data_IF_277040749415
#
_entry.id   IF_277040749415
#
_cell.length_a   1.000
_cell.length_b   1.000
_cell.length_c   1.000
_cell.angle_alpha   90.00
_cell.angle_beta   90.00
_cell.angle_gamma   90.00
#
_symmetry.space_group_name_H-M   'P 1'
#
loop_
_entity.id
_entity.type
_entity.pdbx_description
1 polymer ?
#
# COMPACT_ATOMS: atom_id res chain seq x y z
N UNK A 1 -22.65 -0.75 -20.57
CA UNK A 1 -21.35 -0.57 -20.36
C UNK A 1 -20.25 -1.78 -21.05
N UNK A 2 -19.33 -1.59 -22.04
CA UNK A 2 -18.78 -2.13 -22.70
C UNK A 2 -17.79 -2.83 -22.01
N UNK A 3 -17.58 -4.37 -21.63
CA UNK A 3 -17.09 -5.60 -20.69
C UNK A 3 -15.58 -5.00 -21.13
N UNK A 4 -15.15 -4.55 -22.27
CA UNK A 4 -13.85 -3.94 -22.40
C UNK A 4 -12.82 -3.04 -21.16
N UNK A 5 -14.15 -2.10 -20.95
CA UNK A 5 -13.94 -1.28 -20.10
C UNK A 5 -14.12 -1.45 -18.54
N UNK A 6 -14.47 -2.78 -17.85
CA UNK A 6 -14.99 -3.05 -16.42
C UNK A 6 -13.52 -3.71 -16.52
N UNK A 7 -13.19 -4.41 -17.08
CA UNK A 7 -11.77 -5.15 -17.23
C UNK A 7 -10.42 -4.47 -17.13
N UNK A 8 -10.96 -3.23 -17.77
CA UNK A 8 -9.87 -1.66 -18.06
C UNK A 8 -9.75 -1.29 -16.25
N UNK A 9 -11.15 -0.85 -15.91
CA UNK A 9 -10.98 -0.64 -14.32
C UNK A 9 -10.56 -1.94 -13.23
N UNK A 10 -10.69 -2.90 -13.80
CA UNK A 10 -10.02 -4.03 -12.68
C UNK A 10 -8.88 -4.38 -12.37
N UNK A 11 -8.49 -3.76 -14.23
CA UNK A 11 -6.64 -3.77 -14.05
C UNK A 11 -6.10 -2.52 -13.31
N UNK A 12 -7.15 -1.17 -13.88
CA UNK A 12 -6.21 0.20 -12.91
C UNK A 12 -6.65 -0.17 -11.70
N UNK A 13 -7.61 -1.02 -10.99
CA UNK A 13 -7.50 -0.82 -9.03
C UNK A 13 -6.46 -2.22 -9.00
N UNK A 14 -6.18 -3.30 -9.39
CA UNK A 14 -4.82 -4.15 -9.26
C UNK A 14 -3.81 -3.74 -9.29
N UNK A 15 -3.58 -2.38 -10.51
CA UNK A 15 -2.12 -1.74 -10.61
C UNK A 15 -1.74 -1.02 -8.96
N UNK A 16 -2.86 -0.46 -8.56
CA UNK A 16 -3.33 0.45 -7.51
C UNK A 16 -2.53 -0.10 -6.19
N UNK A 17 -3.62 -1.79 -6.20
CA UNK A 17 -3.21 -3.00 -4.78
C UNK A 17 -1.53 -2.84 -4.84
N UNK A 18 -0.74 -3.26 -6.33
CA UNK A 18 0.18 -3.74 -6.35
C UNK A 18 1.45 -2.30 -5.47
N UNK A 19 1.03 -1.55 -6.14
CA UNK A 19 1.71 0.13 -5.58
C UNK A 19 1.71 -0.02 -4.25
N UNK A 20 -0.02 -0.24 -3.79
CA UNK A 20 -0.02 -0.34 -2.32
C UNK A 20 0.57 -1.47 -1.33
N UNK A 21 0.65 -2.73 -1.79
CA UNK A 21 1.80 -3.41 -1.07
C UNK A 21 3.10 -3.21 -1.21
N UNK A 22 3.92 -2.52 -2.55
CA UNK A 22 5.02 -2.26 -2.79
C UNK A 22 5.40 -1.41 -1.84
N UNK A 23 4.58 -0.59 -1.70
CA UNK A 23 4.70 0.89 -0.44
C UNK A 23 4.67 0.19 0.70
N UNK A 24 3.90 -0.37 1.40
CA UNK A 24 3.84 -1.41 2.79
C UNK A 24 5.32 -1.53 2.45
N UNK A 25 5.54 -2.53 1.88
CA UNK A 25 6.39 -3.15 2.18
C UNK A 25 8.42 -2.70 2.77
N UNK A 26 8.41 -1.42 1.47
CA UNK A 26 9.13 -0.70 1.43
C UNK A 26 9.19 0.58 2.55
N UNK A 27 8.71 0.29 3.47
CA UNK A 27 7.67 1.70 4.18
C UNK A 27 8.07 0.75 5.53
N UNK A 28 7.93 -0.50 5.98
CA UNK A 28 8.00 -1.46 6.92
C UNK A 28 9.45 -1.99 6.99
N UNK A 29 10.28 -2.03 5.56
CA UNK A 29 11.60 -2.31 5.78
C UNK A 29 12.41 -1.10 5.99
N UNK A 30 11.94 0.12 5.42
CA UNK A 30 12.59 1.53 6.28
C UNK A 30 12.25 1.34 7.76
N UNK A 31 11.03 1.81 8.46
CA UNK A 31 10.84 1.10 10.09
C UNK A 31 11.85 0.88 10.69
N UNK A 32 12.25 -0.55 9.93
CA UNK A 32 12.65 -1.95 10.40
C UNK A 32 14.19 -1.78 10.76
N UNK A 33 14.80 -0.81 9.55
CA UNK A 33 15.73 -0.31 9.68
C UNK A 33 16.29 1.09 10.57
N UNK A 34 15.40 1.55 10.75
CA UNK A 34 15.54 3.09 11.64
C UNK A 34 15.25 2.36 13.43
N UNK A 35 14.66 1.54 13.63
CA UNK A 35 14.91 0.74 14.60
C UNK A 35 16.11 -0.02 15.41
N UNK A 36 16.85 -0.49 14.09
CA UNK A 36 17.83 -1.11 14.28
C UNK A 36 18.75 0.24 14.28
N UNK A 37 19.13 0.76 13.64
CA UNK A 37 19.48 2.31 13.80
C UNK A 37 19.96 3.00 14.79
N UNK A 38 18.64 2.99 15.31
CA UNK A 38 18.13 3.59 17.05
C UNK A 38 18.96 3.09 17.94
N UNK A 39 18.92 1.68 17.97
CA UNK A 39 18.93 0.62 19.03
C UNK A 39 20.52 0.74 19.26
N UNK A 40 21.42 0.57 17.62
CA UNK A 40 22.71 0.32 18.50
C UNK A 40 23.31 2.07 18.53
N UNK A 41 22.57 3.49 18.04
CA UNK A 41 23.09 4.01 18.30
C UNK A 41 22.70 3.83 20.20
N UNK A 42 21.90 3.72 20.93
CA UNK A 42 21.31 4.29 22.40
C UNK A 42 22.16 2.69 22.82
N UNK A 43 22.65 2.03 22.45
CA UNK A 43 23.40 0.88 23.41
C UNK A 43 24.84 1.95 23.41
N UNK A 44 25.34 2.55 22.26
CA UNK A 44 27.11 3.07 22.11
C UNK A 44 26.48 4.22 23.29
N UNK A 45 25.36 4.74 22.98
CA UNK A 45 25.01 6.05 24.11
C UNK A 45 25.10 5.58 25.66
N UNK A 46 24.62 4.34 26.11
CA UNK A 46 24.23 3.57 27.26
C UNK A 46 25.64 3.04 27.87
N UNK A 47 26.10 2.84 27.05
CA UNK A 47 27.89 2.23 27.50
C UNK A 47 28.82 3.58 28.01
N UNK A 48 28.54 4.94 27.20
CA UNK A 48 29.68 6.00 27.80
C UNK A 48 28.98 6.80 29.02
N UNK A 49 27.80 6.70 28.91
CA UNK A 49 27.20 7.46 29.88
C UNK A 49 26.33 6.87 31.14
N UNK A 50 26.09 5.65 31.30
CA UNK A 50 25.24 4.91 32.44
C UNK A 50 25.78 3.78 32.52
N UNK A 51 26.67 3.08 33.26
CA UNK A 51 27.23 2.08 33.22
C UNK A 51 26.68 1.20 34.44
N UNK A 52 25.92 1.82 35.59
CA UNK A 52 25.01 1.21 36.38
C UNK A 52 23.71 1.72 36.93
N UNK A 53 23.15 1.53 35.48
CA UNK A 53 21.59 1.08 35.57
C UNK A 53 21.20 -0.75 35.64
N UNK A 54 20.97 -1.32 36.81
CA UNK A 54 20.40 -2.53 36.89
C UNK A 54 19.19 -3.14 36.02
N UNK A 55 18.58 -2.39 35.27
CA UNK A 55 17.43 -2.23 34.53
C UNK A 55 17.76 -2.43 32.87
N UNK A 56 18.76 -1.39 32.39
CA UNK A 56 19.31 -1.73 31.28
C UNK A 56 19.92 -2.70 30.78
N UNK A 57 20.35 -3.85 31.19
CA UNK A 57 20.55 -4.68 30.46
C UNK A 57 19.03 -5.87 30.02
N UNK A 58 18.43 -5.66 30.64
CA UNK A 58 17.09 -6.37 30.77
C UNK A 58 16.40 -5.77 29.59
N UNK A 59 16.12 -4.45 29.83
CA UNK A 59 15.70 -3.81 28.42
C UNK A 59 16.32 -3.76 27.45
N UNK A 60 17.36 -4.12 27.18
CA UNK A 60 18.15 -4.78 25.67
C UNK A 60 18.07 -6.30 25.46
N UNK A 61 17.44 -7.10 26.41
CA UNK A 61 16.91 -8.57 25.94
C UNK A 61 15.89 -8.14 25.38
N UNK A 62 15.14 -7.95 26.19
CA UNK A 62 13.80 -7.57 25.75
C UNK A 62 13.28 -6.71 24.37
N UNK A 63 14.20 -5.67 23.67
CA UNK A 63 14.38 -4.88 23.06
C UNK A 63 14.89 -5.93 21.54
N UNK A 64 16.07 -6.48 21.56
CA UNK A 64 16.35 -7.50 21.27
C UNK A 64 15.52 -8.71 20.73
N UNK A 65 14.87 -8.78 21.58
CA UNK A 65 13.92 -10.01 21.41
C UNK A 65 12.62 -9.73 20.66
N UNK A 66 12.16 -8.17 20.79
CA UNK A 66 10.75 -8.00 20.39
C UNK A 66 11.55 -7.46 18.59
N UNK A 67 12.40 -7.25 18.37
CA UNK A 67 12.75 -6.66 17.02
C UNK A 67 13.30 -7.54 16.50
N UNK A 68 13.94 -8.94 16.65
CA UNK A 68 13.86 -10.33 16.44
C UNK A 68 12.50 -10.79 15.75
N UNK A 69 11.30 -10.99 16.39
CA UNK A 69 9.95 -11.37 16.47
C UNK A 69 9.82 -10.45 15.08
N UNK A 70 9.62 -8.75 15.42
CA UNK A 70 8.92 -8.25 14.37
C UNK A 70 9.48 -8.52 13.01
N UNK A 71 11.27 -8.57 12.78
CA UNK A 71 11.91 -8.98 11.81
C UNK A 71 11.01 -10.04 10.82
N UNK A 72 10.80 -11.10 11.95
CA UNK A 72 10.53 -12.59 11.54
C UNK A 72 9.28 -12.11 10.51
N UNK A 73 8.20 -11.90 11.41
CA UNK A 73 6.68 -11.37 11.28
C UNK A 73 6.73 -10.15 9.74
N UNK A 74 7.79 -8.99 9.78
CA UNK A 74 7.35 -8.57 8.48
C UNK A 74 8.06 -9.33 6.99
N UNK A 75 9.08 -10.79 7.33
CA UNK A 75 9.30 -11.11 6.50
C UNK A 75 8.13 -12.23 6.06
N UNK A 76 7.86 -12.66 6.80
CA UNK A 76 6.41 -13.62 6.82
C UNK A 76 5.37 -13.25 5.82
N UNK A 77 4.94 -11.74 6.20
CA UNK A 77 4.19 -10.88 5.07
C UNK A 77 4.14 -11.09 3.80
N UNK A 78 5.31 -11.36 3.40
CA UNK A 78 5.38 -12.12 1.84
C UNK A 78 4.24 -10.79 0.71
N UNK A 79 4.98 -9.39 1.50
CA UNK A 79 4.18 -8.46 0.63
C UNK A 79 4.77 -8.05 -0.94
N UNK A 80 6.25 -8.53 -1.09
CA UNK A 80 6.38 -8.60 -2.68
C UNK A 80 6.14 -9.51 -3.21
N UNK A 81 5.94 -11.00 -3.03
CA UNK A 81 5.59 -12.06 -3.60
C UNK A 81 4.17 -11.85 -3.85
N UNK A 82 3.41 -11.57 -3.21
CA UNK A 82 1.89 -11.35 -3.04
C UNK A 82 2.20 -9.96 -4.36
N UNK A 83 2.98 -8.84 -4.24
CA UNK A 83 2.84 -7.97 -5.30
C UNK A 83 2.98 -7.87 -6.76
N UNK A 84 4.20 -9.66 -6.73
CA UNK A 84 4.26 -10.27 -7.97
C UNK A 84 3.34 -11.20 -8.49
N UNK A 85 2.64 -11.77 -7.80
CA UNK A 85 1.31 -12.43 -8.12
C UNK A 85 0.10 -11.23 -9.03
N UNK A 86 -0.18 -9.61 -8.29
CA UNK A 86 -0.70 -8.99 -8.47
C UNK A 86 -0.17 -8.21 -9.89
N UNK A 87 0.95 -8.46 -9.98
CA UNK A 87 1.42 -7.84 -11.16
C UNK A 87 1.18 -8.66 -12.06
N UNK A 88 1.76 -9.83 -12.55
CA UNK A 88 1.59 -10.60 -13.35
C UNK A 88 -0.13 -11.11 -13.54
N UNK A 89 -1.10 -11.10 -13.04
CA UNK A 89 -2.55 -11.36 -12.98
C UNK A 89 -2.93 -10.22 -14.08
N UNK A 90 -2.31 -8.52 -13.21
CA UNK A 90 -2.74 -7.37 -14.42
C UNK A 90 -2.43 -7.37 -15.79
N UNK A 91 -1.24 -7.82 -15.57
CA UNK A 91 -0.60 -7.73 -16.88
C UNK A 91 -1.50 -9.09 -17.87
N UNK A 92 -1.72 -10.55 -17.51
CA UNK A 92 -2.41 -11.02 -18.48
C UNK A 92 -4.23 -10.64 -18.55
N UNK A 93 -4.28 -9.71 -17.71
CA UNK A 93 -5.77 -8.89 -17.98
C UNK A 93 -6.03 -7.95 -19.00
N UNK A 94 -4.71 -7.36 -19.65
CA UNK A 94 -4.35 -6.66 -20.49
C UNK A 94 -4.50 -7.30 -22.08
N UNK A 95 -4.27 -8.90 -21.64
CA UNK A 95 -4.45 -9.74 -23.00
C UNK A 95 -6.02 -9.89 -22.94
N UNK A 96 -6.33 -10.08 -22.18
CA UNK A 96 -7.98 -10.41 -21.90
C UNK A 96 -8.68 -9.07 -22.45
N UNK A 97 -8.46 -7.96 -22.22
CA UNK A 97 -8.81 -6.90 -22.69
C UNK A 97 -8.84 -6.28 -24.18
N UNK A 98 -7.48 -6.87 -24.72
CA UNK A 98 -7.04 -6.82 -25.99
C UNK A 98 -8.40 -7.54 -26.93
N UNK A 99 -8.38 -8.63 -26.22
CA UNK A 99 -9.26 -9.49 -26.69
C UNK A 99 -10.88 -9.20 -27.06
N UNK A 100 -11.11 -8.74 -25.48
CA UNK A 100 -12.80 -7.93 -25.55
C UNK A 100 -12.65 -7.07 -26.70
N UNK A 101 -11.64 -6.19 -26.58
CA UNK A 101 -11.95 -4.92 -27.35
C UNK A 101 -11.83 -5.05 -28.93
N UNK A 102 -10.91 -6.13 -29.39
CA UNK A 102 -11.09 -6.72 -30.86
C UNK A 102 -12.60 -7.46 -31.23
N UNK A 103 -13.22 -7.98 -29.83
CA UNK A 103 -14.93 -8.26 -30.66
C UNK A 103 -16.06 -7.47 -30.65
N UNK A 104 -15.35 -6.22 -29.52
CA UNK A 104 -16.59 -5.33 -29.94
C UNK A 104 -16.86 -4.28 -30.80
N UNK A 105 -14.90 -4.19 -30.98
CA UNK A 105 -14.80 -4.03 -32.51
C UNK A 105 -15.35 -4.72 -34.03
N UNK A 106 -15.37 -5.72 -34.18
CA UNK A 106 -15.92 -6.72 -35.11
C UNK A 106 -17.33 -6.82 -35.14
N UNK A 107 -17.94 -6.42 -34.27
CA UNK A 107 -19.38 -6.59 -34.16
C UNK A 107 -19.67 -7.78 -34.21
N UNK A 108 -19.17 -9.03 -34.17
CA UNK A 108 -19.46 -10.30 -33.90
C UNK A 108 -20.02 -10.35 -32.96
N UNK A 109 -20.85 -11.34 -33.37
CA UNK A 109 -22.47 -11.35 -31.75
C UNK A 109 -21.62 -12.96 -31.81
N UNK A 110 -21.09 -13.35 -31.83
CA UNK A 110 -20.10 -14.59 -31.73
C UNK A 110 -20.10 -14.78 -30.20
N UNK A 111 -21.12 -15.60 -29.55
CA UNK A 111 -21.41 -15.96 -28.18
C UNK A 111 -20.67 -16.96 -27.33
N UNK A 112 -20.12 -17.77 -28.12
CA UNK A 112 -19.11 -18.70 -28.14
C UNK A 112 -18.03 -18.41 -27.54
N UNK A 113 -17.61 -16.91 -28.62
CA UNK A 113 -16.12 -16.04 -28.56
C UNK A 113 -16.60 -15.15 -27.03
N UNK A 114 -17.54 -14.71 -26.95
CA UNK A 114 -17.74 -13.81 -25.43
C UNK A 114 -17.73 -14.54 -24.39
N UNK A 115 -18.51 -16.01 -24.18
CA UNK A 115 -17.84 -16.82 -23.13
C UNK A 115 -16.85 -17.56 -22.86
N UNK A 116 -15.88 -17.75 -23.95
CA UNK A 116 -14.46 -17.73 -23.51
C UNK A 116 -13.47 -16.31 -22.96
N UNK A 117 -14.06 -15.20 -23.21
CA UNK A 117 -13.65 -14.57 -22.55
C UNK A 117 -13.90 -13.96 -21.04
N UNK A 118 -15.34 -13.90 -20.78
CA UNK A 118 -15.44 -14.27 -19.74
C UNK A 118 -14.82 -15.19 -18.67
N UNK A 119 -15.15 -16.18 -19.46
CA UNK A 119 -14.24 -17.38 -18.57
C UNK A 119 -12.62 -17.31 -18.07
N UNK A 120 -12.29 -16.49 -19.08
CA UNK A 120 -10.69 -16.41 -18.88
C UNK A 120 -10.45 -15.38 -17.73
N UNK A 121 -11.28 -14.49 -18.13
CA UNK A 121 -11.30 -12.82 -16.95
C UNK A 121 -11.57 -13.54 -15.46
N UNK A 122 -12.60 -14.58 -15.55
CA UNK A 122 -12.94 -15.29 -14.58
C UNK A 122 -12.42 -16.04 -13.83
N UNK A 123 -11.21 -16.52 -14.24
CA UNK A 123 -10.01 -17.56 -14.21
C UNK A 123 -8.98 -16.75 -13.41
N UNK A 124 -8.96 -15.40 -14.27
CA UNK A 124 -7.81 -14.81 -13.41
C UNK A 124 -8.64 -13.57 -12.29
N UNK A 125 -9.64 -13.49 -12.26
CA UNK A 125 -9.92 -13.19 -10.89
C UNK A 125 -9.87 -13.85 -9.91
N UNK A 126 -10.20 -15.23 -9.76
CA UNK A 126 -9.93 -15.91 -8.91
C UNK A 126 -8.43 -16.70 -8.65
N UNK A 127 -7.04 -16.21 -9.73
CA UNK A 127 -5.94 -16.51 -9.26
C UNK A 127 -5.33 -15.64 -7.75
N UNK A 128 -5.30 -13.99 -8.05
CA UNK A 128 -4.40 -13.30 -7.38
C UNK A 128 -6.21 -12.30 -6.69
N UNK A 129 -5.29 -12.31 -5.57
CA UNK A 129 -6.16 -11.12 -4.43
C UNK A 129 -6.72 -10.04 -4.96
N UNK A 130 -7.97 -9.87 -4.64
CA UNK A 130 -9.18 -8.87 -5.01
C UNK A 130 -8.76 -6.93 -4.72
N UNK A 131 -8.68 -6.22 -5.50
CA UNK A 131 -8.75 -4.96 -4.95
C UNK A 131 -9.55 -4.78 -3.78
N UNK A 132 -9.16 -3.86 -3.14
CA UNK A 132 -10.24 -3.30 -2.25
C UNK A 132 -11.15 -2.05 -2.46
N UNK A 133 -11.69 -1.93 -1.71
CA UNK A 133 -12.70 -0.37 -2.70
C UNK A 133 -11.88 0.64 -2.11
N UNK A 134 -10.49 1.13 -1.76
CA UNK A 134 -10.44 1.97 -1.40
C UNK A 134 -9.04 2.15 -2.90
N UNK A 135 -8.38 1.12 -3.55
CA UNK A 135 -7.42 0.71 -4.74
C UNK A 135 -8.64 0.91 -6.00
N UNK A 136 -9.81 0.81 -5.90
CA UNK A 136 -10.55 1.37 -6.64
C UNK A 136 -10.65 3.03 -6.57
N UNK A 137 -10.81 3.76 -5.88
CA UNK A 137 -11.42 4.88 -5.87
C UNK A 137 -9.94 5.69 -5.81
N UNK A 138 -9.06 5.17 -5.39
CA UNK A 138 -7.73 5.82 -6.00
C UNK A 138 -7.14 5.86 -7.59
N UNK A 139 -7.08 4.58 -8.36
CA UNK A 139 -7.19 4.46 -9.49
C UNK A 139 -8.36 5.58 -10.31
N UNK A 140 -9.45 5.52 -9.36
CA UNK A 140 -10.50 6.60 -10.13
C UNK A 140 -9.96 8.23 -10.36
N UNK A 141 -9.63 8.47 -9.31
CA UNK A 141 -8.96 9.87 -8.97
C UNK A 141 -7.53 10.15 -9.52
N UNK A 142 -6.68 9.10 -9.63
CA UNK A 142 -5.78 9.19 -10.39
C UNK A 142 -5.47 8.96 -11.79
N UNK A 143 -6.61 8.32 -12.22
CA UNK A 143 -7.02 8.12 -13.90
C UNK A 143 -7.51 9.65 -14.12
N UNK A 144 -8.66 10.17 -13.23
CA UNK A 144 -9.15 11.23 -13.66
C UNK A 144 -8.52 12.48 -13.65
N UNK A 145 -7.31 12.65 -13.01
CA UNK A 145 -6.06 13.18 -12.40
C UNK A 145 -5.15 13.65 -14.20
N UNK A 146 -4.95 12.59 -14.41
CA UNK A 146 -3.91 11.68 -15.42
C UNK A 146 -4.90 12.28 -16.72
N UNK A 147 -5.97 12.03 -16.82
CA UNK A 147 -7.06 11.88 -18.16
C UNK A 147 -6.58 13.79 -18.92
N UNK A 148 -6.46 13.94 -20.20
CA UNK A 148 -6.01 15.09 -20.84
C UNK A 148 -7.62 15.12 -21.72
N UNK A 149 -7.90 16.38 -21.76
CA UNK A 149 -8.63 17.26 -22.04
C UNK A 149 -9.49 17.92 -21.27
N UNK A 150 -10.76 18.62 -21.40
CA UNK A 150 -11.31 19.83 -20.76
C UNK A 150 -12.54 18.76 -19.87
N UNK A 151 -13.19 18.88 -18.75
CA UNK A 151 -14.36 18.30 -18.32
C UNK A 151 -15.57 18.81 -18.91
N UNK A 152 -16.40 17.60 -19.13
CA UNK A 152 -17.47 18.04 -19.81
C UNK A 152 -18.00 19.45 -18.55
N UNK A 153 -18.76 20.30 -18.46
CA UNK A 153 -19.48 20.85 -17.49
C UNK A 153 -20.60 20.40 -16.91
N UNK A 154 -21.02 20.02 -17.79
CA UNK A 154 -22.59 19.14 -16.70
C UNK A 154 -22.30 17.55 -16.04
N UNK A 155 -21.58 16.89 -16.56
CA UNK A 155 -21.13 15.64 -15.88
C UNK A 155 -19.72 15.41 -15.32
N UNK A 156 -18.71 16.62 -15.61
CA UNK A 156 -17.90 16.52 -15.01
C UNK A 156 -16.65 15.36 -15.47
N UNK A 157 -16.88 14.76 -16.61
CA UNK A 157 -16.59 13.54 -17.31
C UNK A 157 -15.59 13.98 -18.30
N UNK A 158 -14.31 13.32 -18.41
CA UNK A 158 -13.31 13.70 -19.51
C UNK A 158 -13.94 12.54 -20.91
N UNK A 159 -13.16 12.82 -21.82
CA UNK A 159 -13.53 12.66 -23.08
C UNK A 159 -13.34 11.03 -22.74
N UNK A 160 -12.06 10.59 -22.37
CA UNK A 160 -11.89 9.32 -22.00
C UNK A 160 -12.50 8.31 -20.98
N UNK A 161 -13.15 8.55 -20.12
CA UNK A 161 -13.30 8.08 -19.04
C UNK A 161 -15.01 7.43 -19.22
N UNK A 162 -14.61 6.54 -18.98
CA UNK A 162 -16.53 5.69 -18.11
C UNK A 162 -17.20 6.12 -16.87
N UNK A 163 -15.85 6.39 -15.77
CA UNK A 163 -16.65 7.03 -14.58
C UNK A 163 -16.18 7.88 -13.94
N UNK A 164 -16.55 9.16 -13.31
CA UNK A 164 -16.33 9.97 -12.68
C UNK A 164 -16.06 9.83 -11.50
N UNK A 165 -15.26 10.40 -10.37
CA UNK A 165 -15.15 10.87 -9.31
C UNK A 165 -15.76 11.59 -8.45
N UNK A 166 -16.57 11.59 -7.47
CA UNK A 166 -17.36 12.14 -6.94
C UNK A 166 -16.85 12.67 -5.57
N UNK A 167 -17.15 13.77 -4.95
CA UNK A 167 -16.33 14.32 -3.92
C UNK A 167 -15.92 13.43 -2.82
N UNK A 168 -17.21 12.83 -2.68
CA UNK A 168 -16.90 11.24 -1.68
C UNK A 168 -15.70 10.66 -1.89
N UNK A 169 -15.28 9.93 -3.11
CA UNK A 169 -14.52 9.54 -3.55
C UNK A 169 -12.98 10.26 -3.12
N UNK A 170 -13.02 11.79 -3.57
CA UNK A 170 -11.96 12.50 -3.17
C UNK A 170 -11.40 12.44 -2.12
N UNK A 171 -13.01 12.76 -0.61
CA UNK A 171 -12.89 12.44 0.69
C UNK A 171 -12.40 11.21 0.83
N UNK A 172 -12.50 10.35 0.73
CA UNK A 172 -11.69 8.79 1.19
C UNK A 172 -10.30 9.25 0.55
N UNK A 173 -9.77 9.67 -0.78
CA UNK A 173 -8.85 9.64 -1.18
C UNK A 173 -7.48 10.30 -0.56
N UNK A 174 -7.80 11.01 0.05
CA UNK A 174 -7.19 12.06 0.76
C UNK A 174 -7.20 11.35 2.67
N UNK A 175 -8.15 11.10 3.09
CA UNK A 175 -8.37 10.38 4.37
C UNK A 175 -7.80 9.31 4.45
N UNK A 176 -7.74 8.42 3.13
CA UNK A 176 -6.57 7.43 2.95
C UNK A 176 -5.32 7.23 3.10
N UNK A 177 -4.94 8.13 2.51
CA UNK A 177 -3.31 9.31 2.34
C UNK A 177 -3.09 9.55 4.14
N UNK A 178 -3.82 10.54 4.66
CA UNK A 178 -3.44 11.42 5.71
C UNK A 178 -3.31 10.34 7.00
N UNK A 179 -4.06 9.19 7.19
CA UNK A 179 -4.18 8.02 7.92
C UNK A 179 -2.90 7.43 7.61
N UNK A 180 -2.36 7.43 6.15
CA UNK A 180 -1.09 6.06 5.78
C UNK A 180 -0.06 7.54 6.32
N UNK A 181 0.45 8.67 6.48
CA UNK A 181 1.11 9.44 6.51
C UNK A 181 1.47 9.64 8.27
N UNK A 182 0.08 9.74 8.85
CA UNK A 182 0.25 9.71 9.82
C UNK A 182 1.22 8.46 10.90
N UNK A 183 0.46 7.43 10.54
CA UNK A 183 0.73 5.75 11.25
C UNK A 183 2.16 5.70 10.92
N UNK A 184 2.48 6.23 9.77
CA UNK A 184 4.06 6.21 9.36
C UNK A 184 4.85 7.03 10.44
N UNK A 185 4.59 8.16 10.64
CA UNK A 185 5.26 9.44 11.28
C UNK A 185 5.00 8.91 12.61
N UNK A 186 3.83 8.42 12.99
CA UNK A 186 3.83 8.15 14.57
C UNK A 186 5.18 7.19 14.89
N UNK A 187 5.65 5.75 14.00
CA UNK A 187 6.18 5.13 13.93
C UNK A 187 7.46 5.18 14.00
N UNK A 188 7.52 6.71 13.25
CA UNK A 188 8.84 6.87 13.41
C UNK A 188 9.61 7.83 14.13
N UNK A 189 8.17 8.80 14.59
CA UNK A 189 8.92 9.24 16.01
C UNK A 189 8.66 8.59 17.31
N UNK A 190 8.14 7.33 17.49
CA UNK A 190 7.93 6.94 18.70
C UNK A 190 9.49 6.61 19.39
N UNK A 191 10.36 6.15 19.03
CA UNK A 191 11.59 5.72 19.35
C UNK A 191 12.42 6.84 19.93
N UNK A 192 12.20 8.25 19.29
CA UNK A 192 12.91 9.12 19.87
C UNK A 192 11.89 9.66 20.87
N UNK A 193 10.71 9.59 21.08
CA UNK A 193 9.43 10.23 22.00
C UNK A 193 10.44 9.01 23.55
N UNK A 194 10.39 7.87 23.57
CA UNK A 194 10.90 6.73 24.03
C UNK A 194 11.64 7.39 24.90
N UNK A 195 12.85 7.48 23.42
CA UNK A 195 14.28 8.05 24.44
C UNK A 195 13.90 9.78 25.42
N UNK A 196 13.55 10.94 25.02
CA UNK A 196 13.03 11.88 25.62
C UNK A 196 12.46 11.45 26.57
N UNK A 197 11.19 10.83 26.48
CA UNK A 197 10.43 10.61 27.91
C UNK A 197 11.15 9.81 29.18
N UNK A 198 12.46 8.55 28.82
CA UNK A 198 13.18 8.56 29.59
C UNK A 198 14.15 8.95 30.28
N UNK A 199 14.64 10.10 29.28
CA UNK A 199 15.67 11.44 29.48
C UNK A 199 15.21 12.07 31.01
N UNK A 200 13.71 12.21 30.41
CA UNK A 200 13.15 13.38 31.40
C UNK A 200 12.90 13.10 32.27
N UNK A 201 12.54 11.72 32.69
CA UNK A 201 12.60 10.72 34.13
C UNK A 201 13.15 10.60 34.89
N UNK A 202 14.64 10.29 33.88
CA UNK A 202 16.02 10.38 34.66
C UNK A 202 16.29 11.67 35.54
N UNK A 203 16.10 12.65 34.81
CA UNK A 203 16.47 13.81 35.81
C UNK A 203 15.52 14.20 35.87
N UNK A 204 14.22 13.61 36.68
CA UNK A 204 13.06 13.89 37.99
C UNK A 204 13.60 13.33 38.42
N UNK A 205 14.08 12.08 38.80
CA UNK A 205 15.12 10.99 39.70
C UNK A 205 16.51 11.62 40.37
N UNK A 206 17.08 12.75 40.10
CA UNK A 206 18.31 13.02 40.56
C UNK A 206 17.52 13.96 41.71
N UNK A 207 17.14 14.16 42.68
CA UNK A 207 17.54 15.47 43.56
C UNK A 207 18.77 15.82 43.48
N UNK A 208 18.83 17.26 43.53
CA UNK A 208 19.94 17.97 44.60
C UNK A 208 20.62 17.47 46.35
#
# INVERSE_FOLDING_TARGET
MALSDDIWWTRKAKIQTEKRLLTSANRSQLIMLWYAFFGVAVSIYYLKFNTSSKYANVAWVIYSVLSLTMSGFLTGRSFKERSSQIKECYEALKGVQHKAKSLENSSSSDEDSWNSVYEEYDRLLGLCENHTGSDMVKALCIEHLCARGKSDKETGLKPDMTKCPTKYHWFIFYRNIFIQAVSFIVMFLLPIAIFLFLRYYHECQTPI
#
